data_IF_859029011668
#
_entry.id   IF_859029011668
#
_cell.length_a   1.000
_cell.length_b   1.000
_cell.length_c   1.000
_cell.angle_alpha   90.00
_cell.angle_beta   90.00
_cell.angle_gamma   90.00
#
_symmetry.space_group_name_H-M   'P 1'
#
loop_
_entity.id
_entity.type
_entity.pdbx_description
1 polymer ?
#
# COMPACT_ATOMS: atom_id res chain seq x y z
N UNK A 1 0.04 -1.41 8.82
CA UNK A 1 0.40 -0.23 9.88
C UNK A 1 1.03 0.76 9.12
N UNK A 2 0.18 2.13 9.27
CA UNK A 2 0.75 3.32 8.71
C UNK A 2 1.50 4.33 9.98
N UNK A 3 2.29 4.49 10.10
CA UNK A 3 3.47 5.69 10.99
C UNK A 3 3.38 6.82 10.50
N UNK A 4 3.06 7.84 11.42
CA UNK A 4 3.19 9.55 11.56
C UNK A 4 4.62 9.50 11.81
N UNK A 5 5.10 10.48 11.11
CA UNK A 5 6.20 11.13 12.21
C UNK A 5 6.39 11.48 12.91
N UNK A 6 5.61 11.40 13.63
CA UNK A 6 5.39 11.44 15.24
C UNK A 6 5.80 9.99 16.11
N UNK A 7 5.99 8.83 15.14
CA UNK A 7 6.28 7.30 14.71
C UNK A 7 4.67 7.11 15.87
N UNK A 8 3.90 7.28 15.99
CA UNK A 8 2.79 6.47 16.57
C UNK A 8 2.13 6.50 14.87
N UNK A 9 1.34 5.05 15.40
CA UNK A 9 0.50 4.47 14.52
C UNK A 9 -0.92 5.11 13.88
N UNK A 10 -0.93 5.23 12.73
CA UNK A 10 -2.35 6.12 12.38
C UNK A 10 -3.29 5.15 12.16
N UNK A 11 -4.60 5.31 12.89
CA UNK A 11 -5.66 4.41 12.80
C UNK A 11 -6.41 4.56 11.71
N UNK A 12 -6.86 3.55 10.67
CA UNK A 12 -7.68 3.78 9.70
C UNK A 12 -9.24 4.30 10.05
N UNK A 13 -9.58 5.31 9.51
CA UNK A 13 -11.15 5.99 9.26
C UNK A 13 -11.78 6.22 8.04
N UNK A 14 -13.08 5.88 8.74
CA UNK A 14 -14.30 6.01 7.32
C UNK A 14 -15.71 6.91 8.03
N UNK A 15 -16.08 7.40 6.88
CA UNK A 15 -17.29 8.00 7.06
C UNK A 15 -17.95 7.83 6.02
N UNK A 16 -19.34 7.71 6.06
CA UNK A 16 -20.42 7.72 5.00
C UNK A 16 -21.45 8.40 4.87
N UNK A 17 -21.61 8.74 4.27
CA UNK A 17 -22.93 10.06 3.41
C UNK A 17 -24.24 9.50 3.07
N UNK A 18 -24.81 9.86 3.54
CA UNK A 18 -26.61 9.59 3.06
C UNK A 18 -27.03 9.75 1.69
N UNK A 19 -25.57 9.75 0.44
CA UNK A 19 -25.42 9.75 -0.91
C UNK A 19 -24.56 8.01 -1.29
N UNK A 20 -24.37 7.64 0.41
CA UNK A 20 -24.00 6.29 -0.17
C UNK A 20 -22.43 6.61 -0.63
N UNK A 21 -21.93 7.68 -0.65
CA UNK A 21 -20.44 8.14 -1.02
C UNK A 21 -19.13 7.98 0.59
N UNK A 22 -18.42 6.85 0.32
CA UNK A 22 -17.45 6.71 1.80
C UNK A 22 -16.11 7.40 1.43
N UNK A 23 -16.04 8.09 2.49
CA UNK A 23 -14.60 8.81 2.64
C UNK A 23 -13.44 8.01 3.04
N UNK A 24 -12.90 7.82 3.25
CA UNK A 24 -11.11 7.22 3.80
C UNK A 24 -10.94 7.89 4.41
N UNK A 25 -10.03 7.98 5.72
CA UNK A 25 -9.05 8.80 6.24
C UNK A 25 -7.71 7.47 7.22
N UNK A 26 -6.68 8.31 7.16
CA UNK A 26 -5.82 7.58 8.12
C UNK A 26 -5.76 8.58 9.45
N UNK A 27 -5.92 8.22 10.70
CA UNK A 27 -6.17 9.57 11.97
C UNK A 27 -4.92 9.39 12.81
N UNK A 28 -4.25 10.56 13.51
CA UNK A 28 -3.02 9.99 14.26
C UNK A 28 -4.09 9.55 15.53
N UNK A 29 -3.51 8.49 15.93
CA UNK A 29 -4.07 7.79 17.53
C UNK A 29 -4.35 9.01 18.63
N UNK A 30 -3.56 9.33 18.45
CA UNK A 30 -3.30 11.10 19.96
C UNK A 30 -4.58 11.67 19.18
N UNK A 31 -5.18 11.85 17.74
CA UNK A 31 -6.27 12.76 18.01
C UNK A 31 -7.55 11.99 18.20
N UNK A 32 -7.67 10.91 18.14
CA UNK A 32 -8.59 9.75 18.63
C UNK A 32 -9.00 9.36 19.60
N UNK A 33 -7.83 9.45 20.76
CA UNK A 33 -7.57 8.94 22.61
C UNK A 33 -7.67 10.34 22.90
N UNK A 34 -7.22 11.28 22.35
CA UNK A 34 -6.67 12.65 23.75
C UNK A 34 -7.51 13.59 23.39
N UNK A 35 -7.25 14.36 22.43
CA UNK A 35 -8.53 15.43 21.78
C UNK A 35 -8.14 15.90 20.33
N UNK A 36 -8.87 16.12 19.47
CA UNK A 36 -8.91 16.70 18.61
C UNK A 36 -8.21 17.80 17.83
N UNK A 37 -6.83 17.09 17.17
CA UNK A 37 -5.60 18.21 16.67
C UNK A 37 -4.16 17.75 17.81
N UNK A 38 -4.62 16.61 18.87
CA UNK A 38 -3.33 16.44 19.75
C UNK A 38 -1.87 16.06 19.28
N UNK A 39 -2.29 15.92 18.20
CA UNK A 39 -0.85 14.82 17.00
C UNK A 39 -0.69 16.23 16.26
N UNK A 40 -1.25 17.97 15.94
CA UNK A 40 -0.82 18.46 15.22
C UNK A 40 -0.37 18.30 13.38
N UNK A 41 -0.83 16.73 13.23
CA UNK A 41 -0.68 16.18 12.17
C UNK A 41 -2.18 16.17 11.31
N UNK A 42 -2.22 16.45 9.92
CA UNK A 42 -3.24 16.64 9.05
C UNK A 42 -3.62 15.31 9.13
N UNK A 43 -5.38 15.24 8.80
CA UNK A 43 -5.67 13.84 8.13
C UNK A 43 -5.49 13.52 7.14
N UNK A 44 -5.13 12.42 6.86
CA UNK A 44 -4.33 11.88 5.56
C UNK A 44 -5.31 11.50 4.98
N UNK A 45 -5.98 11.62 3.43
CA UNK A 45 -6.92 10.77 2.98
C UNK A 45 -6.09 9.51 2.21
N UNK A 46 -6.61 8.61 2.51
CA UNK A 46 -6.43 7.02 2.36
C UNK A 46 -6.08 7.31 0.94
N UNK A 47 -6.93 7.55 -0.05
CA UNK A 47 -6.47 7.55 -1.37
C UNK A 47 -5.05 8.15 -1.88
N UNK A 48 -4.46 9.17 -1.43
CA UNK A 48 -3.55 9.82 -2.17
C UNK A 48 -1.94 9.05 -1.56
N UNK A 49 -2.61 8.26 -0.09
CA UNK A 49 -1.61 8.06 0.90
C UNK A 49 -1.12 6.58 0.75
N UNK A 50 -2.25 6.27 -0.11
CA UNK A 50 -2.36 4.50 -0.99
C UNK A 50 -1.68 4.48 -2.25
N UNK A 51 -2.14 5.63 -2.82
CA UNK A 51 -1.55 5.68 -4.43
C UNK A 51 -0.16 6.10 -4.23
N UNK A 52 0.74 7.27 -2.72
CA UNK A 52 2.13 7.54 -2.86
C UNK A 52 3.23 6.37 -2.33
N UNK A 53 2.10 5.10 -1.38
CA UNK A 53 3.30 3.94 -0.86
C UNK A 53 3.29 2.98 -1.89
N UNK A 54 2.35 3.22 -3.35
CA UNK A 54 2.08 2.14 -4.05
C UNK A 54 3.19 2.54 -5.03
N UNK A 55 3.02 4.26 -6.04
CA UNK A 55 4.16 4.43 -6.33
C UNK A 55 5.41 4.52 -6.01
N UNK A 56 5.76 4.61 -4.57
CA UNK A 56 7.18 3.87 -3.93
C UNK A 56 7.29 3.13 -4.00
N UNK A 57 6.61 1.99 -3.85
CA UNK A 57 6.99 0.62 -3.94
C UNK A 57 7.01 -0.15 -5.50
N UNK A 58 6.21 0.23 -5.80
CA UNK A 58 6.82 0.57 -7.61
C UNK A 58 8.06 1.15 -8.01
N UNK A 59 8.67 2.29 -7.92
CA UNK A 59 9.80 2.81 -7.54
C UNK A 59 11.21 1.58 -7.23
N UNK A 60 10.92 1.15 -5.80
CA UNK A 60 11.78 0.26 -5.54
C UNK A 60 12.18 -1.09 -6.15
N UNK A 61 10.65 -1.43 -6.84
CA UNK A 61 10.50 -2.86 -8.07
C UNK A 61 11.28 -2.92 -8.76
N UNK A 62 11.29 -1.49 -9.54
CA UNK A 62 12.00 -1.24 -10.66
C UNK A 62 13.63 -1.18 -10.58
N UNK A 63 13.87 -1.05 -9.56
CA UNK A 63 15.34 -0.99 -8.86
C UNK A 63 16.32 -1.94 -9.63
N UNK A 64 17.63 -2.25 -9.82
CA UNK A 64 18.19 -3.15 -10.20
C UNK A 64 18.91 -4.09 -9.20
N UNK A 65 18.64 -3.15 -8.19
CA UNK A 65 19.32 -4.33 -6.72
C UNK A 65 18.33 -5.05 -6.36
N UNK A 66 16.81 -4.47 -6.19
CA UNK A 66 15.80 -5.79 -5.86
C UNK A 66 15.84 -6.49 -7.01
N UNK A 67 16.27 -6.31 -7.94
CA UNK A 67 15.55 -7.88 -9.00
C UNK A 67 16.84 -8.80 -8.72
N UNK A 68 18.36 -8.02 -8.53
CA UNK A 68 19.61 -8.94 -8.18
C UNK A 68 19.18 -9.82 -6.76
N UNK A 69 18.57 -9.36 -6.00
CA UNK A 69 18.25 -9.84 -4.56
C UNK A 69 17.04 -10.85 -4.89
N UNK A 70 15.98 -10.59 -6.12
CA UNK A 70 14.96 -11.56 -5.94
C UNK A 70 15.25 -12.84 -6.52
N UNK A 71 15.81 -12.58 -7.63
CA UNK A 71 16.57 -13.50 -8.59
C UNK A 71 16.76 -15.39 -7.93
N UNK A 72 17.55 -15.02 -6.93
CA UNK A 72 18.09 -15.95 -6.32
C UNK A 72 16.81 -16.82 -5.55
N UNK A 73 16.19 -15.76 -5.12
CA UNK A 73 15.09 -16.52 -4.28
C UNK A 73 14.03 -17.13 -5.23
N UNK A 74 13.74 -16.52 -6.56
CA UNK A 74 12.50 -16.88 -6.87
C UNK A 74 13.11 -18.39 -7.92
N UNK A 75 14.38 -18.90 -8.44
CA UNK A 75 15.07 -20.05 -9.16
C UNK A 75 15.02 -21.02 -8.08
N UNK A 76 14.87 -20.39 -6.23
CA UNK A 76 15.02 -21.49 -5.51
C UNK A 76 13.31 -22.21 -5.33
N UNK A 77 12.83 -21.30 -5.53
CA UNK A 77 11.61 -21.92 -5.47
C UNK A 77 10.74 -21.99 -7.03
N UNK A 78 11.20 -22.10 -7.77
CA UNK A 78 11.22 -22.83 -8.88
C UNK A 78 12.18 -23.23 -10.03
N UNK A 79 12.98 -24.07 -10.34
CA UNK A 79 13.97 -24.27 -10.80
C UNK A 79 14.06 -24.53 -12.56
N UNK A 80 12.54 -24.40 -12.86
CA UNK A 80 12.30 -24.09 -14.12
C UNK A 80 12.27 -22.35 -14.92
N UNK A 81 12.68 -21.89 -13.65
CA UNK A 81 12.91 -20.32 -13.77
C UNK A 81 14.11 -20.03 -14.32
N UNK A 82 14.27 -18.90 -15.89
CA UNK A 82 15.82 -18.61 -15.34
C UNK A 82 15.98 -17.01 -15.24
N UNK A 83 17.10 -16.86 -15.14
CA UNK A 83 17.32 -15.16 -14.34
C UNK A 83 16.87 -14.23 -15.46
N UNK A 84 16.98 -14.28 -16.48
CA UNK A 84 16.40 -13.70 -17.77
C UNK A 84 14.65 -13.14 -18.00
N UNK A 85 13.88 -14.36 -17.87
CA UNK A 85 12.54 -14.99 -17.07
C UNK A 85 12.31 -14.27 -16.24
N UNK A 86 12.91 -13.99 -14.61
CA UNK A 86 12.80 -13.51 -13.48
C UNK A 86 12.66 -11.84 -14.51
N UNK A 87 13.84 -11.67 -14.93
CA UNK A 87 13.72 -10.26 -15.03
C UNK A 87 12.80 -9.70 -16.04
N UNK A 88 12.33 -10.22 -16.87
CA UNK A 88 11.83 -9.84 -17.29
C UNK A 88 9.82 -9.90 -17.09
N UNK A 89 10.07 -10.68 -15.92
CA UNK A 89 8.52 -10.70 -15.16
C UNK A 89 8.66 -9.24 -14.56
N UNK A 90 9.22 -9.33 -13.74
CA UNK A 90 9.52 -8.25 -12.97
C UNK A 90 9.39 -7.03 -13.53
N UNK A 91 10.00 -6.65 -15.22
CA UNK A 91 9.66 -5.58 -15.23
C UNK A 91 8.26 -5.22 -16.18
N UNK A 92 7.98 -6.41 -16.12
CA UNK A 92 6.24 -6.63 -17.18
C UNK A 92 5.57 -6.18 -15.64
N UNK A 93 5.43 -6.43 -14.52
CA UNK A 93 5.13 -7.11 -13.57
C UNK A 93 4.12 -5.31 -13.08
N UNK A 94 4.94 -4.56 -13.91
CA UNK A 94 4.62 -2.87 -13.28
C UNK A 94 3.10 -2.42 -14.57
N UNK A 95 3.36 -3.40 -15.54
CA UNK A 95 1.95 -2.74 -16.45
C UNK A 95 1.01 -4.05 -16.19
N UNK A 96 1.14 -5.05 -15.70
CA UNK A 96 0.04 -6.08 -15.36
C UNK A 96 -0.28 -5.56 -14.10
N UNK A 97 0.11 -4.46 -12.76
CA UNK A 97 -0.51 -4.09 -12.04
C UNK A 97 -1.71 -3.26 -12.47
N UNK A 98 -1.23 -1.94 -13.36
CA UNK A 98 -2.42 -1.49 -13.70
C UNK A 98 -3.77 -2.13 -13.86
N UNK A 99 -3.89 -2.99 -14.40
CA UNK A 99 -4.75 -3.72 -14.36
C UNK A 99 -5.17 -4.78 -13.65
N UNK A 100 -4.40 -5.47 -12.47
CA UNK A 100 -5.24 -6.07 -11.40
C UNK A 100 -6.05 -5.08 -10.14
N UNK A 101 -5.25 -3.79 -10.35
CA UNK A 101 -5.94 -3.08 -9.00
C UNK A 101 -7.50 -2.46 -9.17
N UNK A 102 -8.11 -2.11 -10.12
CA UNK A 102 -9.46 -1.85 -9.93
C UNK A 102 -10.27 -3.17 -9.26
N UNK A 103 -9.99 -4.30 -9.43
CA UNK A 103 -10.63 -5.20 -9.15
C UNK A 103 -10.27 -5.71 -7.43
N UNK A 104 -9.32 -5.79 -6.79
CA UNK A 104 -7.81 -5.62 -6.02
C UNK A 104 -8.18 -4.99 -4.84
N UNK A 105 -8.52 -3.54 -4.97
CA UNK A 105 -8.67 -2.38 -4.65
C UNK A 105 -10.43 -2.52 -3.39
N UNK A 106 -11.12 -3.34 -3.85
CA UNK A 106 -12.49 -3.64 -3.90
C UNK A 106 -12.32 -3.88 -2.68
N UNK A 107 -11.77 -5.55 -2.84
CA UNK A 107 -11.73 -6.75 -1.63
C UNK A 107 -10.40 -6.31 -0.75
N UNK A 108 -9.77 -5.82 -0.80
CA UNK A 108 -8.63 -5.53 0.31
C UNK A 108 -9.18 -4.21 1.32
N UNK A 109 -10.06 -3.46 0.71
CA UNK A 109 -10.38 -2.83 1.03
C UNK A 109 -11.99 -2.84 2.29
N UNK A 110 -12.12 -3.76 1.90
CA UNK A 110 -13.27 -4.62 3.11
C UNK A 110 -13.23 -5.55 3.69
N UNK A 111 -12.33 -6.32 3.71
CA UNK A 111 -11.16 -7.38 4.87
C UNK A 111 -10.55 -7.04 6.08
N UNK A 112 -9.80 -5.79 5.67
CA UNK A 112 -9.06 -5.29 6.59
C UNK A 112 -9.36 -4.53 7.43
N UNK A 113 -10.55 -4.68 7.90
CA UNK A 113 -11.57 -3.51 9.15
C UNK A 113 -12.49 -4.28 9.73
N UNK A 114 -12.66 -5.57 10.12
CA UNK A 114 -12.97 -6.40 10.84
C UNK A 114 -12.10 -7.38 11.77
N UNK A 115 -11.47 -6.94 12.87
CA UNK A 115 -11.06 -7.45 13.91
C UNK A 115 -10.92 -5.86 15.18
#
# INVERSE_FOLDING_TARGET
MVFGEDRQALSPWHTTKRNRRRYRYYIPQRDAKEYAGASKLPRLPAAELEAAVLGQLRTMMRQPMMIIEIVPQVVALNDQLDEAQVTVAMTQLDGIWDQLFPAEQARSCSCWWKE
#
